data_IF_442674140475
#
_entry.id   IF_442674140475
#
_cell.length_a   1.000
_cell.length_b   1.000
_cell.length_c   1.000
_cell.angle_alpha   90.00
_cell.angle_beta   90.00
_cell.angle_gamma   90.00
#
_symmetry.space_group_name_H-M   'P 1'
#
loop_
_entity.id
_entity.type
_entity.pdbx_description
1 polymer ?
#
# COMPACT_ATOMS: atom_id res chain seq x y z
N UNK A 1 -10.12 -21.12 6.26
CA UNK A 1 -10.23 -19.98 6.44
C UNK A 1 -9.71 -18.96 5.40
N UNK A 2 -9.13 -19.39 4.42
CA UNK A 2 -8.11 -19.04 3.35
C UNK A 2 -8.75 -18.11 2.36
N UNK A 3 -9.46 -18.47 1.73
CA UNK A 3 -10.56 -17.46 0.40
C UNK A 3 -11.11 -16.08 1.05
N UNK A 4 -11.39 -15.83 1.92
CA UNK A 4 -11.73 -14.83 2.60
C UNK A 4 -10.56 -13.23 1.82
N UNK A 5 -9.14 -13.58 2.63
CA UNK A 5 -8.35 -12.78 2.83
C UNK A 5 -8.05 -12.09 1.18
N UNK A 6 -7.59 -13.28 0.36
CA UNK A 6 -7.42 -13.26 -0.87
C UNK A 6 -8.39 -12.14 -1.92
N UNK A 7 -9.68 -12.53 -1.88
CA UNK A 7 -10.55 -11.62 -2.02
C UNK A 7 -10.65 -10.35 -1.11
N UNK A 8 -11.08 -10.03 -0.42
CA UNK A 8 -10.94 -8.38 0.09
C UNK A 8 -9.65 -8.16 -0.05
N UNK A 9 -8.27 -8.15 -0.12
CA UNK A 9 -7.27 -7.78 -1.06
C UNK A 9 -7.15 -7.02 -2.40
N UNK A 10 -7.74 -8.26 -2.87
CA UNK A 10 -7.65 -7.84 -4.58
C UNK A 10 -9.00 -6.76 -4.75
N UNK A 11 -10.03 -6.74 -3.93
CA UNK A 11 -11.18 -5.57 -4.10
C UNK A 11 -10.66 -4.25 -3.35
N UNK A 12 -9.92 -4.33 -2.49
CA UNK A 12 -9.30 -3.22 -1.85
C UNK A 12 -8.23 -2.71 -2.55
N UNK A 13 -7.20 -3.38 -2.91
CA UNK A 13 -6.26 -3.34 -4.18
C UNK A 13 -6.98 -2.70 -5.29
N UNK A 14 -7.93 -3.26 -5.89
CA UNK A 14 -8.53 -3.32 -7.31
C UNK A 14 -9.37 -1.61 -7.13
N UNK A 15 -9.97 -1.46 -6.38
CA UNK A 15 -11.37 -0.17 -6.29
C UNK A 15 -10.46 1.21 -5.65
N UNK A 16 -9.26 1.00 -4.89
CA UNK A 16 -8.61 1.91 -4.21
C UNK A 16 -7.67 2.43 -5.46
N UNK A 17 -6.83 1.58 -6.40
CA UNK A 17 -6.34 1.79 -7.36
C UNK A 17 -6.81 2.24 -8.85
N UNK A 18 -7.95 1.29 -8.77
CA UNK A 18 -8.67 1.61 -10.02
C UNK A 18 -9.88 0.83 -10.17
N UNK A 19 -11.06 0.90 -9.62
CA UNK A 19 -12.15 0.09 -10.21
C UNK A 19 -12.11 1.13 -11.48
N UNK A 20 -13.41 0.16 -12.78
CA UNK A 20 -13.64 0.41 -13.81
C UNK A 20 -13.64 1.71 -14.56
N UNK A 21 -14.38 2.61 -13.36
CA UNK A 21 -15.26 3.60 -13.78
C UNK A 21 -15.02 4.78 -12.25
N UNK A 22 -13.86 4.66 -11.13
CA UNK A 22 -13.42 5.17 -10.00
C UNK A 22 -12.25 4.57 -9.59
N UNK A 23 -11.74 5.77 -9.00
CA UNK A 23 -10.21 5.66 -8.69
C UNK A 23 -9.34 6.56 -8.75
N UNK A 24 -8.19 6.19 -7.73
CA UNK A 24 -7.07 7.02 -8.09
C UNK A 24 -6.40 7.36 -9.33
N UNK A 25 -6.25 6.53 -9.78
CA UNK A 25 -5.30 6.22 -11.49
C UNK A 25 -6.52 6.65 -12.35
N UNK A 26 -7.36 6.32 -12.05
CA UNK A 26 -8.75 6.92 -12.94
C UNK A 26 -8.86 8.16 -13.11
N UNK A 27 -8.98 9.02 -12.35
CA UNK A 27 -9.18 10.42 -11.52
C UNK A 27 -8.60 10.97 -12.08
N UNK A 28 -7.00 10.24 -12.06
CA UNK A 28 -5.86 11.11 -12.06
C UNK A 28 -5.65 11.39 -13.19
N UNK A 29 -5.98 10.15 -14.33
CA UNK A 29 -5.77 10.52 -15.39
C UNK A 29 -6.27 10.97 -16.37
N UNK A 30 -8.21 10.55 -16.06
CA UNK A 30 -8.42 12.19 -16.14
C UNK A 30 -8.24 13.98 -16.23
N UNK A 31 -7.93 14.00 -14.87
CA UNK A 31 -7.08 15.49 -14.44
C UNK A 31 -6.09 15.59 -15.21
N UNK A 32 -5.17 15.02 -16.18
CA UNK A 32 -4.03 14.83 -16.63
C UNK A 32 -4.58 15.29 -18.09
N UNK A 33 -5.40 14.38 -18.44
CA UNK A 33 -5.91 14.17 -19.53
C UNK A 33 -6.52 15.45 -20.15
N UNK A 34 -7.34 16.28 -19.08
CA UNK A 34 -8.44 17.59 -18.81
C UNK A 34 -7.27 18.55 -19.18
N UNK A 35 -5.67 18.79 -18.77
CA UNK A 35 -5.06 19.59 -18.80
C UNK A 35 -4.43 19.64 -20.20
N UNK A 36 -3.86 18.41 -20.53
CA UNK A 36 -3.46 18.28 -21.70
C UNK A 36 -4.05 18.26 -23.03
N UNK A 37 -5.74 18.50 -22.69
CA UNK A 37 -6.32 18.68 -24.20
C UNK A 37 -6.54 17.75 -24.99
N UNK A 38 -8.02 17.55 -25.88
CA UNK A 38 -7.92 16.48 -26.79
C UNK A 38 -6.77 16.57 -27.86
N UNK A 39 -6.37 17.67 -28.27
CA UNK A 39 -5.77 18.12 -29.30
C UNK A 39 -4.23 16.96 -29.30
N UNK A 40 -3.46 17.50 -27.46
CA UNK A 40 -2.50 16.87 -27.57
C UNK A 40 -2.74 15.70 -27.39
N UNK A 41 -3.44 14.96 -26.88
CA UNK A 41 -3.77 13.28 -26.43
C UNK A 41 -4.26 12.61 -27.77
N UNK A 42 -4.86 13.15 -28.48
CA UNK A 42 -5.43 12.31 -29.98
C UNK A 42 -4.05 12.47 -30.84
N UNK A 43 -3.01 13.43 -30.92
CA UNK A 43 -2.09 14.06 -32.05
C UNK A 43 -0.72 13.64 -31.31
N UNK A 44 -0.89 13.88 -30.69
CA UNK A 44 0.93 13.47 -29.92
C UNK A 44 1.00 12.11 -28.92
N UNK A 45 0.31 12.31 -28.02
CA UNK A 45 0.00 10.68 -26.98
C UNK A 45 0.01 9.50 -27.22
N UNK A 46 -1.50 9.61 -28.34
CA UNK A 46 -2.10 8.90 -28.93
C UNK A 46 -1.68 7.64 -29.96
N UNK A 47 -0.31 8.74 -30.66
CA UNK A 47 0.54 8.54 -31.99
C UNK A 47 1.83 7.89 -31.09
N UNK A 48 2.11 7.79 -30.27
CA UNK A 48 3.71 7.00 -29.56
C UNK A 48 2.80 5.57 -29.43
N UNK A 49 3.49 4.44 -29.94
CA UNK A 49 3.02 3.15 -29.99
C UNK A 49 4.33 2.14 -28.64
N UNK A 50 4.65 3.08 -28.03
CA UNK A 50 5.88 2.49 -27.10
C UNK A 50 5.89 3.32 -25.84
N UNK A 51 5.64 2.44 -24.62
CA UNK A 51 5.34 3.21 -23.20
C UNK A 51 6.80 4.00 -22.98
N UNK A 52 7.85 3.85 -23.47
CA UNK A 52 9.31 4.84 -23.23
C UNK A 52 8.80 6.21 -23.73
N UNK A 53 7.94 5.99 -24.77
CA UNK A 53 8.42 7.03 -26.29
C UNK A 53 7.05 7.92 -25.30
N UNK A 54 6.07 7.48 -24.92
CA UNK A 54 4.83 8.13 -23.90
C UNK A 54 4.98 8.70 -22.84
N UNK A 55 5.95 7.96 -21.67
CA UNK A 55 6.34 8.83 -20.66
C UNK A 55 7.39 9.79 -20.82
N UNK A 56 8.35 9.78 -21.90
CA UNK A 56 9.06 10.81 -22.42
C UNK A 56 8.06 11.82 -22.77
N UNK A 57 6.78 11.77 -23.37
CA UNK A 57 6.08 13.30 -24.16
C UNK A 57 5.37 13.73 -22.90
N UNK A 58 5.19 12.90 -21.59
CA UNK A 58 4.63 13.25 -20.57
C UNK A 58 5.48 14.30 -19.77
N UNK A 59 6.84 14.12 -20.13
CA UNK A 59 8.04 14.71 -19.11
C UNK A 59 8.44 16.25 -19.70
N UNK A 60 8.28 16.14 -21.74
CA UNK A 60 8.41 17.00 -22.09
C UNK A 60 7.34 18.33 -22.43
N UNK A 61 6.53 18.10 -22.17
CA UNK A 61 5.32 19.35 -22.12
C UNK A 61 5.41 19.84 -20.34
N UNK A 62 5.58 21.00 -20.04
CA UNK A 62 5.46 21.52 -18.77
C UNK A 62 4.54 21.51 -18.18
N UNK A 63 3.16 21.88 -18.84
CA UNK A 63 2.50 21.77 -18.26
C UNK A 63 1.76 20.71 -17.87
N UNK A 64 1.79 19.45 -19.00
CA UNK A 64 1.27 17.81 -18.35
C UNK A 64 2.63 17.42 -17.60
N UNK A 65 3.42 17.92 -17.04
CA UNK A 65 4.61 17.25 -16.31
C UNK A 65 4.16 17.88 -14.90
N UNK A 66 4.09 19.02 -14.67
CA UNK A 66 3.77 19.64 -13.52
C UNK A 66 2.89 19.05 -12.80
N UNK A 67 1.47 18.72 -13.62
CA UNK A 67 0.20 18.43 -12.91
C UNK A 67 1.03 16.70 -12.63
N UNK A 68 1.58 16.31 -13.41
CA UNK A 68 1.83 14.58 -13.18
C UNK A 68 2.41 14.54 -11.88
N UNK A 69 3.59 15.35 -11.96
CA UNK A 69 4.52 15.62 -10.48
C UNK A 69 3.77 15.93 -9.39
N UNK A 70 3.32 17.09 -9.21
CA UNK A 70 2.97 17.63 -8.32
C UNK A 70 1.91 16.21 -7.98
N UNK A 71 1.22 15.77 -8.35
CA UNK A 71 -0.04 14.82 -7.72
C UNK A 71 0.60 13.86 -7.28
N UNK A 72 1.99 12.81 -8.42
CA UNK A 72 2.65 11.94 -7.85
C UNK A 72 3.47 12.52 -6.40
N UNK A 73 3.63 13.62 -6.14
CA UNK A 73 5.20 14.35 -5.10
C UNK A 73 3.62 14.14 -3.70
N UNK A 74 2.85 14.15 -4.25
CA UNK A 74 2.20 13.96 -3.02
C UNK A 74 1.56 12.53 -2.35
N UNK A 75 1.62 11.73 -3.56
CA UNK A 75 1.70 10.18 -2.99
C UNK A 75 2.93 10.21 -2.37
N UNK A 76 2.88 9.50 -0.93
CA UNK A 76 3.54 9.01 0.35
C UNK A 76 3.84 7.67 -0.30
N UNK A 77 4.35 6.75 -0.27
CA UNK A 77 4.23 5.54 0.09
C UNK A 77 3.51 5.15 1.05
N UNK A 78 2.38 4.38 0.93
CA UNK A 78 1.74 3.87 2.35
C UNK A 78 2.39 2.81 3.09
N UNK A 79 3.89 3.72 3.47
CA UNK A 79 4.25 2.53 4.64
C UNK A 79 3.32 2.23 5.66
N UNK A 80 3.00 1.37 5.56
CA UNK A 80 2.03 0.78 6.95
C UNK A 80 3.16 0.20 7.45
N UNK A 81 4.50 1.22 8.47
CA UNK A 81 5.52 0.88 9.41
C UNK A 81 4.97 0.21 10.16
N UNK A 82 4.52 -0.94 9.92
CA UNK A 82 4.82 -2.02 10.85
C UNK A 82 5.74 -2.32 11.68
N UNK A 83 6.87 -1.12 12.23
CA UNK A 83 7.09 -0.62 13.31
C UNK A 83 7.85 -2.63 14.25
N UNK A 84 8.46 -2.48 14.41
CA UNK A 84 8.95 -3.64 15.05
C UNK A 84 8.57 -3.35 16.42
N UNK A 85 9.15 -2.62 16.70
CA UNK A 85 9.11 -2.12 18.35
C UNK A 85 7.90 -1.32 18.60
N UNK A 86 6.80 -0.69 17.64
CA UNK A 86 5.51 -0.45 18.18
C UNK A 86 4.98 -1.62 18.10
N UNK A 87 4.72 -2.46 17.37
CA UNK A 87 4.41 -3.95 17.75
C UNK A 87 4.32 -4.97 18.31
N UNK A 88 5.57 -4.72 18.97
CA UNK A 88 6.63 -5.75 20.60
C UNK A 88 5.84 -4.95 21.57
N UNK A 89 5.56 -3.35 21.91
CA UNK A 89 5.06 -2.40 22.43
C UNK A 89 3.67 -2.68 22.71
N UNK A 90 2.80 -2.32 21.87
CA UNK A 90 1.24 -3.34 21.79
C UNK A 90 1.19 -4.69 22.30
N UNK A 91 2.09 -5.48 21.90
CA UNK A 91 2.11 -7.05 22.32
C UNK A 91 1.93 -7.19 23.49
N UNK A 92 3.52 -6.61 24.54
CA UNK A 92 3.44 -5.99 26.05
C UNK A 92 2.75 -5.39 26.43
N UNK A 93 1.59 -4.11 25.78
CA UNK A 93 0.68 -3.99 26.76
C UNK A 93 -0.92 -4.59 26.79
N UNK A 94 -0.97 -5.55 25.74
CA UNK A 94 -1.82 -6.30 25.42
C UNK A 94 -2.12 -7.18 26.45
N UNK A 95 -0.90 -8.00 26.48
CA UNK A 95 -0.63 -9.18 28.06
C UNK A 95 -0.51 -8.07 29.02
N UNK A 96 -0.48 -7.10 29.49
CA UNK A 96 -0.75 -6.31 30.64
C UNK A 96 -1.66 -6.41 30.87
N UNK A 97 -3.00 -5.74 30.19
CA UNK A 97 -4.33 -5.49 30.14
C UNK A 97 -5.41 -7.03 30.55
N UNK A 98 -4.53 -7.65 29.38
CA UNK A 98 -4.95 -9.30 29.40
C UNK A 98 -5.17 -9.84 31.00
N UNK A 99 -3.92 -9.60 31.69
CA UNK A 99 -4.14 -10.08 33.10
C UNK A 99 -4.43 -9.39 34.26
N UNK A 100 -5.19 -8.23 33.52
CA UNK A 100 -5.90 -7.53 34.59
C UNK A 100 -7.72 -7.49 34.40
N UNK A 101 -7.47 -8.54 33.34
CA UNK A 101 -9.56 -9.00 32.98
C UNK A 101 -9.52 -7.91 31.91
N UNK A 102 -8.93 -6.95 31.52
CA UNK A 102 -9.69 -6.03 30.41
C UNK A 102 -9.57 -6.75 28.93
N UNK A 103 -9.83 -7.60 28.85
CA UNK A 103 -10.12 -8.08 27.32
C UNK A 103 -10.33 -7.66 26.05
N UNK A 104 -11.47 -7.17 26.09
CA UNK A 104 -11.61 -5.89 25.18
C UNK A 104 -10.62 -4.90 24.61
N UNK A 105 -10.10 -4.01 25.44
CA UNK A 105 -8.51 -3.57 24.89
C UNK A 105 -7.26 -3.97 24.69
N UNK A 106 -7.65 -5.53 25.19
CA UNK A 106 -6.03 -6.28 25.53
C UNK A 106 -6.25 -6.90 23.85
N UNK A 107 -7.80 -7.05 23.37
CA UNK A 107 -8.32 -7.85 22.29
C UNK A 107 -7.67 -6.74 20.99
N UNK A 108 -8.24 -4.87 21.38
CA UNK A 108 -8.00 -4.41 20.75
C UNK A 108 -6.00 -4.41 20.24
N UNK A 109 -5.34 -4.35 21.03
CA UNK A 109 -3.71 -3.96 21.13
C UNK A 109 -3.03 -5.17 20.06
N UNK A 110 -3.96 -6.46 20.44
CA UNK A 110 -3.39 -8.00 19.96
C UNK A 110 -3.34 -7.29 18.36
N UNK A 111 -4.67 -6.98 18.01
CA UNK A 111 -5.23 -6.98 16.82
C UNK A 111 -4.56 -5.67 15.70
N UNK A 112 -3.75 -4.89 16.34
CA UNK A 112 -3.00 -3.81 16.06
C UNK A 112 -1.48 -4.59 16.19
N UNK A 113 -0.82 -5.61 16.73
CA UNK A 113 -0.04 -6.09 17.05
C UNK A 113 0.50 -7.22 16.18
N UNK A 114 1.88 -7.25 15.13
CA UNK A 114 2.04 -8.19 13.85
C UNK A 114 3.30 -9.06 14.72
N UNK A 115 2.69 -10.39 14.81
CA UNK A 115 4.39 -10.93 15.22
C UNK A 115 5.81 -10.61 14.69
N UNK A 116 5.28 -10.42 13.44
CA UNK A 116 6.64 -10.68 12.15
C UNK A 116 6.83 -9.00 11.53
N UNK A 117 6.18 -8.13 12.86
CA UNK A 117 6.76 -6.77 11.52
C UNK A 117 8.61 -6.81 11.62
N UNK A 118 8.94 -6.09 10.07
CA UNK A 118 9.99 -5.69 10.26
C UNK A 118 10.64 -4.77 11.06
N UNK A 119 12.21 -5.04 11.27
CA UNK A 119 13.37 -4.16 11.68
C UNK A 119 12.97 -3.15 11.12
N UNK A 120 13.05 -1.81 11.52
CA UNK A 120 13.14 -0.64 10.56
C UNK A 120 14.77 -0.57 10.23
N UNK A 121 15.64 -0.26 9.19
CA UNK A 121 16.92 -0.77 9.01
C UNK A 121 17.89 -1.68 8.72
N UNK A 122 16.98 -2.88 8.62
CA UNK A 122 17.71 -3.64 8.41
C UNK A 122 17.23 -4.14 6.48
N UNK A 123 16.48 -3.94 6.32
CA UNK A 123 15.79 -4.74 5.02
C UNK A 123 15.52 -3.67 4.02
N UNK A 124 16.70 -3.37 3.73
CA UNK A 124 16.89 -1.97 2.24
C UNK A 124 16.53 -3.48 1.16
N UNK A 125 15.09 -3.58 0.86
CA UNK A 125 14.40 -4.31 0.23
C UNK A 125 14.95 -3.63 -1.49
N UNK A 126 15.90 -3.73 -2.43
CA UNK A 126 16.19 -3.77 -3.49
C UNK A 126 15.17 -5.41 -3.98
N UNK A 127 14.02 -5.36 -4.43
CA UNK A 127 13.56 -6.40 -4.76
C UNK A 127 12.38 -6.85 -3.85
N UNK A 128 10.50 -6.59 -4.19
CA UNK A 128 9.94 -7.40 -3.74
C UNK A 128 9.37 -7.40 -2.15
N UNK A 129 8.43 -6.97 -1.75
CA UNK A 129 8.26 -6.56 -0.44
C UNK A 129 7.54 -8.50 -0.41
N UNK A 130 7.81 -9.58 0.67
CA UNK A 130 7.49 -10.46 0.70
C UNK A 130 6.80 -10.27 2.35
N UNK A 131 5.53 -9.92 2.34
CA UNK A 131 4.60 -9.99 3.26
C UNK A 131 4.24 -11.86 3.93
N UNK A 132 5.38 -12.22 4.34
CA UNK A 132 5.03 -13.74 4.69
C UNK A 132 4.33 -13.42 6.18
N UNK A 133 2.69 -13.94 6.01
CA UNK A 133 2.36 -14.27 7.09
C UNK A 133 2.39 -15.13 7.34
N UNK A 134 3.43 -16.11 8.53
CA UNK A 134 3.41 -16.87 9.13
C UNK A 134 1.95 -17.07 10.41
N UNK A 135 1.02 -18.04 9.96
CA UNK A 135 0.14 -18.33 11.07
C UNK A 135 1.09 -19.21 11.32
N UNK A 136 0.72 -19.27 13.15
CA UNK A 136 1.04 -20.25 14.21
C UNK A 136 0.37 -21.64 13.87
N UNK A 137 1.63 -22.57 13.48
CA UNK A 137 1.04 -24.16 13.71
C UNK A 137 1.68 -24.43 15.18
N UNK A 138 0.45 -24.77 15.69
CA UNK A 138 0.96 -25.39 17.11
C UNK A 138 1.87 -26.02 17.12
N UNK A 139 3.23 -25.82 17.30
CA UNK A 139 4.22 -26.74 17.89
C UNK A 139 5.63 -26.22 18.37
N UNK A 140 5.12 -25.11 19.49
CA UNK A 140 6.28 -24.60 20.33
C UNK A 140 5.55 -24.17 21.83
N UNK A 141 5.37 -24.93 22.51
CA UNK A 141 5.24 -24.96 24.04
C UNK A 141 6.36 -25.81 24.62
N UNK A 142 7.60 -25.47 25.12
CA UNK A 142 8.37 -26.45 26.02
C UNK A 142 7.32 -26.28 26.95
N UNK A 143 6.89 -27.88 27.39
CA UNK A 143 6.53 -28.23 29.16
C UNK A 143 7.31 -27.30 29.97
N UNK A 144 6.67 -26.65 31.20
CA UNK A 144 6.99 -25.98 31.90
C UNK A 144 5.87 -25.37 32.85
#
# INVERSE_FOLDING_TARGET
MQKHDEFYRTICSSETLRSGKKGFFHDFSESVMRTAGDTWTSRIFGRIDDDVGRVRAVFADAKIRDVVVDTLAKVKPLFRDKDADISKCRRLEGYQLAAVGQYDKALLLFSQAILRAPQLGRYKCSGTPIIRVVILSEDQYPNV
#
